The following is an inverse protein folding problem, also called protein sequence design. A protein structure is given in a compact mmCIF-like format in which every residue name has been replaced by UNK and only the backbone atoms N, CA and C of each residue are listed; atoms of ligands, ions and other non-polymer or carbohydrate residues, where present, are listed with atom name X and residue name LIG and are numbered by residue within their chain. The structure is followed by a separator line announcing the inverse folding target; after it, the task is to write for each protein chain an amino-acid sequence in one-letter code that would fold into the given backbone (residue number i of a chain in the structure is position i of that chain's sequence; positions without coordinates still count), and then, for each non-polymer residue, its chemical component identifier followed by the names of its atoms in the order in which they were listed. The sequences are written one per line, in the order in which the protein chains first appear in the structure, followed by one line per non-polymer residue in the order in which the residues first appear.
data_IF_785696287904
#
_entry.id   IF_785696287904
#
_cell.length_a   1.000
_cell.length_b   1.000
_cell.length_c   1.000
_cell.angle_alpha   90.00
_cell.angle_beta   90.00
_cell.angle_gamma   90.00
#
_symmetry.space_group_name_H-M   'P 1'
#
loop_
_entity.id
_entity.type
_entity.pdbx_description
1 polymer ?
#
# COMPACT_ATOMS: atom_id res chain seq x y z
N UNK A 1 11.86 -8.01 -1.95
CA UNK A 1 11.09 -6.99 -0.88
C UNK A 1 10.56 -7.44 0.13
N UNK A 2 11.21 -7.10 1.41
CA UNK A 2 10.49 -7.12 2.71
C UNK A 2 9.59 -5.75 2.58
N UNK A 3 9.01 -5.93 2.34
CA UNK A 3 7.24 -4.78 2.30
C UNK A 3 6.74 -5.33 3.05
N UNK A 4 6.64 -4.66 4.46
CA UNK A 4 5.92 -4.82 5.67
C UNK A 4 4.89 -4.06 5.55
N UNK A 5 4.93 -3.01 4.83
CA UNK A 5 4.38 -1.90 4.56
C UNK A 5 4.23 -1.23 3.67
N UNK A 6 3.17 -1.10 2.37
CA UNK A 6 3.75 0.46 1.59
C UNK A 6 3.31 1.82 2.04
N UNK A 7 4.47 2.63 1.79
CA UNK A 7 4.12 4.37 1.99
C UNK A 7 4.63 4.70 1.11
N UNK A 8 4.60 5.93 0.61
CA UNK A 8 4.69 6.74 -0.44
C UNK A 8 5.53 8.13 0.18
N UNK A 9 6.14 8.86 0.07
CA UNK A 9 6.93 10.17 0.54
C UNK A 9 6.46 11.29 -0.56
N UNK A 10 6.78 12.42 -0.25
CA UNK A 10 6.30 13.21 -1.58
C UNK A 10 7.03 14.35 -1.83
N UNK A 11 8.23 14.32 -2.51
CA UNK A 11 8.02 13.44 -3.57
C UNK A 11 8.79 12.30 -3.44
N UNK A 12 8.33 10.82 -4.17
CA UNK A 12 8.83 9.86 -3.90
C UNK A 12 9.40 9.21 -4.84
N UNK A 13 11.06 9.68 -5.41
CA UNK A 13 12.11 8.89 -6.37
C UNK A 13 11.65 7.89 -6.42
N UNK A 14 11.62 6.93 -5.99
CA UNK A 14 11.47 5.48 -6.11
C UNK A 14 9.97 5.02 -6.66
N UNK A 15 8.88 5.99 -6.48
CA UNK A 15 7.32 5.56 -7.28
C UNK A 15 7.31 4.97 -8.00
N UNK A 16 8.16 5.57 -9.57
CA UNK A 16 8.02 4.06 -10.49
C UNK A 16 8.12 2.73 -10.33
N UNK A 17 9.39 2.75 -9.88
CA UNK A 17 10.05 1.12 -9.45
C UNK A 17 8.91 0.37 -8.51
N UNK A 18 8.76 1.04 -7.38
CA UNK A 18 7.54 0.60 -6.37
C UNK A 18 6.51 0.09 -7.18
N UNK A 19 6.34 0.60 -8.11
CA UNK A 19 4.60 0.22 -8.63
C UNK A 19 4.80 -0.55 -9.75
N UNK A 20 5.97 -0.45 -10.28
CA UNK A 20 6.34 -1.70 -11.54
C UNK A 20 6.59 -3.42 -10.51
N UNK A 21 7.04 -3.32 -9.70
CA UNK A 21 7.30 -4.29 -8.51
C UNK A 21 5.83 -4.50 -8.17
N UNK A 22 5.15 -3.87 -7.42
CA UNK A 22 3.68 -4.51 -7.48
C UNK A 22 2.95 -4.87 -8.29
N UNK A 23 3.00 -4.42 -9.52
CA UNK A 23 2.43 -5.13 -11.11
C UNK A 23 2.89 -6.60 -11.45
N UNK A 24 4.28 -7.05 -10.80
CA UNK A 24 4.92 -8.62 -10.61
C UNK A 24 4.81 -9.02 -9.49
N UNK A 25 4.12 -8.61 -8.20
CA UNK A 25 4.60 -9.25 -7.27
C UNK A 25 3.40 -10.39 -6.83
N UNK A 26 3.27 -12.16 -6.42
CA UNK A 26 2.21 -12.82 -6.55
C UNK A 26 0.71 -11.86 -5.64
N UNK A 27 -0.26 -12.48 -6.28
CA UNK A 27 -1.41 -11.56 -5.87
C UNK A 27 -1.51 -11.96 -4.32
N UNK A 28 -1.26 -13.38 -3.43
CA UNK A 28 -1.00 -13.52 -2.06
C UNK A 28 -0.29 -12.55 -1.47
N UNK A 29 1.36 -11.95 -1.65
CA UNK A 29 1.81 -11.16 -1.30
C UNK A 29 0.90 -9.75 -1.49
N UNK A 30 0.47 -9.51 -2.47
CA UNK A 30 -0.26 -8.44 -2.94
C UNK A 30 -1.00 -7.67 -1.82
N UNK A 31 -2.11 -8.98 -1.59
CA UNK A 31 -3.36 -8.71 -0.64
C UNK A 31 -2.29 -8.81 0.73
N UNK A 32 -1.62 -9.41 0.95
CA UNK A 32 -0.80 -9.55 2.12
C UNK A 32 -0.65 -7.85 2.58
N UNK A 33 0.04 -7.34 1.22
CA UNK A 33 1.10 -6.22 1.63
C UNK A 33 -0.51 -5.15 2.25
N UNK A 34 -1.82 -5.21 1.48
CA UNK A 34 -2.74 -4.51 1.59
C UNK A 34 -3.63 -4.30 2.96
N UNK A 35 -3.46 -5.42 3.56
CA UNK A 35 -3.76 -6.04 4.74
C UNK A 35 -2.99 -4.88 5.90
N UNK A 36 -1.88 -5.31 5.45
CA UNK A 36 -0.41 -5.01 6.59
C UNK A 36 0.05 -3.28 6.48
N UNK A 37 0.03 -3.19 5.08
CA UNK A 37 -0.67 -1.39 5.37
C UNK A 37 -1.64 -0.51 5.88
N UNK A 38 -2.65 -1.53 5.49
CA UNK A 38 -4.14 -0.96 6.56
C UNK A 38 -4.34 -0.89 7.98
N UNK A 39 -3.58 -1.68 8.23
CA UNK A 39 -3.43 -1.60 10.10
C UNK A 39 -2.42 -1.24 9.68
N UNK A 40 -1.36 -0.69 9.57
CA UNK A 40 -0.81 0.16 9.94
C UNK A 40 -1.17 1.76 9.81
N UNK A 41 -2.20 1.76 9.02
CA UNK A 41 -2.65 3.05 8.51
C UNK A 41 -3.62 3.44 9.58
N UNK A 42 -4.11 2.29 10.12
CA UNK A 42 -4.80 2.40 11.12
C UNK A 42 -4.74 2.48 12.33
N UNK A 43 -3.61 1.94 12.74
CA UNK A 43 -2.82 2.62 14.08
C UNK A 43 -2.02 4.55 14.19
N UNK A 44 -1.60 4.70 13.19
CA UNK A 44 -1.35 5.75 12.51
C UNK A 44 -2.39 6.87 12.94
N UNK A 45 -3.62 6.49 12.18
CA UNK A 45 -4.83 7.39 12.42
C UNK A 45 -5.11 7.05 14.19
N UNK A 46 -5.03 6.39 14.89
CA UNK A 46 -5.37 6.10 15.86
C UNK A 46 -4.37 6.95 17.09
N UNK A 47 -3.11 7.24 16.57
CA UNK A 47 -1.71 7.45 17.34
C UNK A 47 -1.51 8.87 17.29
N UNK A 48 -2.48 9.21 16.32
CA UNK A 48 -2.29 10.65 15.72
C UNK A 48 -1.14 10.88 14.58
N UNK A 49 -0.46 9.87 14.22
CA UNK A 49 0.88 10.07 13.73
C UNK A 49 0.41 10.08 12.05
N UNK A 50 0.03 11.83 11.88
CA UNK A 50 -0.57 12.35 10.52
C UNK A 50 0.24 12.51 9.56
N UNK A 51 1.93 12.45 9.84
CA UNK A 51 2.83 12.18 8.90
C UNK A 51 2.68 10.82 8.04
N UNK A 52 3.01 10.11 9.03
CA UNK A 52 2.99 8.75 8.46
C UNK A 52 1.47 8.21 7.91
N UNK A 53 0.47 8.78 8.64
CA UNK A 53 -0.73 8.53 7.92
C UNK A 53 -1.53 8.91 6.40
N UNK A 54 -0.48 9.90 6.06
CA UNK A 54 -0.50 10.03 4.62
C UNK A 54 0.28 10.03 3.61
N UNK A 55 1.29 9.21 3.94
CA UNK A 55 2.34 8.14 3.40
C UNK A 55 1.34 6.97 3.10
N UNK A 56 1.16 6.46 4.54
CA UNK A 56 0.50 4.66 4.07
C UNK A 56 -1.12 5.10 3.39
N UNK A 57 -1.42 6.32 3.55
CA UNK A 57 -2.92 6.58 3.00
C UNK A 57 -2.37 6.57 1.29
N UNK A 58 -1.52 6.89 0.38
CA UNK A 58 -1.39 7.02 -0.63
C UNK A 58 -0.72 5.74 -1.32
N UNK A 59 -0.12 4.89 -0.25
CA UNK A 59 0.24 3.10 -0.68
C UNK A 59 -0.93 2.45 -0.63
N UNK A 60 -1.92 3.13 -0.12
CA UNK A 60 -3.25 1.83 -0.12
C UNK A 60 -3.76 2.87 -1.43
N UNK A 61 -4.00 3.95 -1.38
CA UNK A 61 -4.50 4.20 -2.81
C UNK A 61 -3.78 3.68 -4.18
N UNK A 62 -2.50 3.43 -4.36
CA UNK A 62 -1.96 3.15 -5.20
C UNK A 62 -2.32 1.17 -5.20
N UNK A 63 -1.98 0.52 -4.12
CA UNK A 63 -2.63 -1.06 -4.18
C UNK A 63 -3.72 -1.21 -5.14
N UNK A 64 -5.15 0.04 -4.65
CA UNK A 64 -6.55 -0.45 -4.94
C UNK A 64 -6.50 -0.38 -6.67
N UNK A 65 -5.66 0.88 -6.91
CA UNK A 65 -5.39 1.24 -8.36
C UNK A 65 -5.02 0.09 -9.33
N UNK A 66 -3.66 -0.54 -8.61
CA UNK A 66 -2.70 -1.50 -9.48
C UNK A 66 -3.37 -3.10 -9.48
N UNK A 67 -4.34 -3.14 -8.03
CA UNK A 67 -5.22 -4.47 -8.15
C UNK A 67 -6.41 -4.26 -9.28
N UNK A 68 -6.76 -2.69 -9.62
CA UNK A 68 -8.01 -2.80 -10.88
C UNK A 68 -7.19 -3.18 -11.28
N UNK A 69 -6.09 -2.79 -12.22
CA UNK A 69 -5.13 -3.42 -12.98
C UNK A 69 -4.79 -4.47 -13.38
N UNK A 70 -4.79 -5.34 -12.31
CA UNK A 70 -4.79 -6.65 -12.21
C UNK A 70 -5.29 -7.62 -12.46
N UNK A 71 -7.18 -6.69 -12.52
CA UNK A 71 -8.03 -7.64 -12.75
C UNK A 71 -8.85 -8.13 -11.51
N UNK A 72 -8.35 -7.44 -10.51
CA UNK A 72 -9.33 -8.55 -8.85
C UNK A 72 -9.49 -6.42 -8.17
N UNK A 73 -10.18 -6.89 -7.17
CA UNK A 73 -10.36 -6.22 -6.20
C UNK A 73 -9.51 -6.32 -4.73
N UNK A 74 -9.43 -5.17 -3.96
CA UNK A 74 -8.63 -5.73 -2.72
C UNK A 74 -10.31 -5.53 -1.80
N UNK A 75 -10.33 -6.25 -1.24
CA UNK A 75 -12.06 -6.23 0.07
C UNK A 75 -11.16 -5.59 1.35
N UNK A 76 -11.48 -4.30 1.66
CA UNK A 76 -11.29 -3.82 3.03
C UNK A 76 -12.53 -4.86 3.76
N UNK A 77 -12.69 -6.11 3.88
CA UNK A 77 -13.44 -6.82 4.97
C UNK A 77 -12.92 -7.89 5.31
N UNK A 78 -12.40 -8.79 4.41
CA UNK A 78 -11.33 -9.73 4.45
C UNK A 78 -10.01 -9.56 5.30
#
# INVERSE_FOLDING_TARGET
MDLDVLSFGHPDPERAQKEALLRDVPQEDFIALYHATRTAARIARQSGDMERLYGLTRGLKTLQRISGERGFRLDPRS
#
